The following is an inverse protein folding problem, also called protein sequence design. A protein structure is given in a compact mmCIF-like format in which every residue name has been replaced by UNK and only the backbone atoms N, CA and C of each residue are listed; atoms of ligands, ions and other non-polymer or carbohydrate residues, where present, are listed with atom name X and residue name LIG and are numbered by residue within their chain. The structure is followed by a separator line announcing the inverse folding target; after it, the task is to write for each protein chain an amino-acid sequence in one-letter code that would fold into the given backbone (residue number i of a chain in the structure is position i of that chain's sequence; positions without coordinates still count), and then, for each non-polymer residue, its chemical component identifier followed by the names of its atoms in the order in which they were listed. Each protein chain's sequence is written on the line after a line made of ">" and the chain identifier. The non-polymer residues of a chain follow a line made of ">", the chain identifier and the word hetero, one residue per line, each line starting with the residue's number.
data_IF_781691526568
#
_entry.id   IF_781691526568
#
_cell.length_a   1.000
_cell.length_b   1.000
_cell.length_c   1.000
_cell.angle_alpha   90.00
_cell.angle_beta   90.00
_cell.angle_gamma   90.00
#
_symmetry.space_group_name_H-M   'P 1'
#
loop_
_entity.id
_entity.type
_entity.pdbx_description
1 polymer ?
#
# COMPACT_ATOMS: atom_id res chain seq x y z
N UNK A 1 -9.54 -6.24 0.18
CA UNK A 1 -8.12 -7.14 0.17
C UNK A 1 -8.01 -7.79 1.46
N UNK A 2 -7.55 -8.85 1.63
CA UNK A 2 -7.24 -9.94 2.82
C UNK A 2 -5.68 -9.39 2.87
N UNK A 3 -5.82 -9.61 4.12
CA UNK A 3 -4.37 -9.62 4.61
C UNK A 3 -4.28 -9.72 6.34
N UNK A 4 -2.87 -9.95 6.44
CA UNK A 4 -2.60 -9.98 8.38
C UNK A 4 -1.70 -9.25 8.46
N UNK A 5 -1.76 -8.44 9.97
CA UNK A 5 -0.29 -7.72 10.67
C UNK A 5 0.43 -8.68 10.90
N UNK A 6 1.60 -8.20 10.20
CA UNK A 6 2.89 -9.22 10.44
C UNK A 6 3.76 -8.34 11.56
N UNK A 7 3.77 -7.32 11.96
CA UNK A 7 4.42 -6.16 13.03
C UNK A 7 3.74 -5.36 12.80
N UNK A 8 3.96 -4.87 14.57
CA UNK A 8 3.29 -3.13 14.52
C UNK A 8 3.63 -2.82 16.02
N UNK A 9 3.80 -1.32 15.60
CA UNK A 9 4.44 0.02 16.63
C UNK A 9 3.73 0.76 16.41
N UNK A 10 3.82 1.61 17.44
CA UNK A 10 3.37 2.58 17.38
C UNK A 10 4.09 3.59 16.19
N UNK A 11 2.62 4.15 15.58
CA UNK A 11 2.93 4.80 14.19
C UNK A 11 3.42 4.22 13.12
N UNK A 12 3.48 2.76 13.52
CA UNK A 12 4.21 1.83 12.16
C UNK A 12 3.45 0.79 12.00
N UNK A 13 3.12 0.14 10.98
CA UNK A 13 2.60 -1.18 11.00
C UNK A 13 2.84 -1.82 9.61
N UNK A 14 3.21 -3.26 10.19
CA UNK A 14 3.67 -4.15 8.41
C UNK A 14 2.66 -5.14 8.54
N UNK A 15 1.78 -5.13 7.20
CA UNK A 15 0.85 -6.18 6.98
C UNK A 15 1.02 -6.93 5.68
N UNK A 16 0.77 -7.90 5.39
CA UNK A 16 1.51 -9.07 4.39
C UNK A 16 -0.19 -9.44 3.76
N UNK A 17 -0.03 -8.60 2.32
CA UNK A 17 -1.51 -9.35 1.59
C UNK A 17 -1.58 -10.67 1.27
N UNK A 18 -2.49 -11.39 1.68
CA UNK A 18 -2.89 -12.75 1.43
C UNK A 18 -2.81 -13.08 0.13
N UNK A 19 -1.27 -13.22 -0.92
CA UNK A 19 -1.59 -13.32 -2.20
C UNK A 19 -0.76 -14.15 -2.45
N UNK A 20 -0.57 -14.94 -3.50
CA UNK A 20 0.58 -15.79 -3.90
C UNK A 20 1.84 -14.88 -4.16
N UNK A 21 1.65 -14.34 -4.92
CA UNK A 21 2.70 -13.15 -6.18
C UNK A 21 2.00 -11.64 -6.07
N UNK A 22 2.57 -10.99 -5.73
CA UNK A 22 2.70 -9.55 -6.30
C UNK A 22 3.55 -8.97 -7.05
N UNK A 23 3.05 -8.65 -8.00
CA UNK A 23 3.70 -7.66 -9.29
C UNK A 23 4.53 -6.34 -9.08
N UNK A 24 5.07 -5.80 -9.32
CA UNK A 24 6.12 -4.27 -9.33
C UNK A 24 4.45 -3.21 -9.69
N UNK A 25 3.58 -3.76 -10.58
CA UNK A 25 2.49 -3.16 -10.86
C UNK A 25 1.59 -3.24 -9.44
N UNK A 26 1.13 -3.93 -9.45
CA UNK A 26 0.19 -4.66 -8.13
C UNK A 26 1.14 -3.66 -6.66
N UNK A 27 2.14 -3.71 -6.47
CA UNK A 27 2.66 -2.62 -5.84
C UNK A 27 2.75 -1.51 -5.74
N UNK A 28 2.98 -1.15 -6.48
CA UNK A 28 2.62 0.39 -7.44
C UNK A 28 1.66 1.08 -7.00
N UNK A 29 0.22 0.06 -7.10
CA UNK A 29 -1.06 0.66 -6.83
C UNK A 29 -1.73 0.24 -5.56
N UNK A 30 -1.06 -0.52 -5.20
CA UNK A 30 -1.38 -0.51 -3.35
C UNK A 30 -0.57 0.93 -2.69
N UNK A 31 0.91 0.68 -3.02
CA UNK A 31 1.48 2.05 -2.55
C UNK A 31 0.55 3.29 -2.94
N UNK A 32 0.05 3.76 -3.96
CA UNK A 32 -0.61 4.75 -4.90
C UNK A 32 -1.64 4.91 -3.86
N UNK A 33 -2.57 3.71 -3.04
CA UNK A 33 -3.75 3.74 -3.28
C UNK A 33 -3.63 3.98 -1.55
N UNK A 34 -2.46 3.88 -0.75
CA UNK A 34 -2.00 4.25 0.88
C UNK A 34 -1.83 5.20 1.00
N UNK A 35 -0.88 6.03 -0.02
CA UNK A 35 -0.38 7.06 0.00
C UNK A 35 -1.91 8.35 -0.45
N UNK A 36 -3.01 7.83 -0.71
CA UNK A 36 -4.06 8.78 -0.25
C UNK A 36 -4.71 8.96 0.84
N UNK A 37 -4.17 8.25 1.56
CA UNK A 37 -4.95 8.38 3.60
C UNK A 37 -4.17 9.84 3.53
N UNK A 38 -4.67 10.42 4.16
CA UNK A 38 -4.27 12.17 4.88
C UNK A 38 -3.46 11.69 6.21
N UNK A 39 -3.41 10.38 6.83
CA UNK A 39 -2.57 10.25 7.84
C UNK A 39 -1.63 9.14 8.04
N UNK A 40 -1.21 9.14 6.47
CA UNK A 40 -0.09 8.44 6.01
C UNK A 40 1.43 9.23 5.56
N UNK A 41 2.50 8.72 6.74
CA UNK A 41 3.67 9.36 6.57
C UNK A 41 4.85 9.14 5.40
N UNK A 42 4.69 7.38 5.45
CA UNK A 42 5.19 6.75 4.40
C UNK A 42 5.17 5.74 4.06
N UNK A 43 4.88 4.87 2.92
CA UNK A 43 4.18 3.82 2.61
C UNK A 43 5.56 3.10 1.80
N UNK A 44 5.86 1.90 2.12
CA UNK A 44 6.65 1.35 1.46
C UNK A 44 6.19 -0.06 1.13
N UNK A 45 6.42 -0.36 0.02
CA UNK A 45 5.60 -1.81 -0.52
C UNK A 45 6.78 -2.74 -0.82
N UNK A 46 6.43 -3.82 -0.11
CA UNK A 46 7.80 -4.86 -0.85
C UNK A 46 6.93 -6.28 -1.76
N UNK A 47 6.92 -5.91 -3.11
CA UNK A 47 6.22 -7.19 -3.54
C UNK A 47 6.91 -8.39 -3.33
N UNK A 48 8.10 -8.18 -3.32
CA UNK A 48 8.75 -10.04 -3.09
C UNK A 48 7.75 -10.44 -1.83
N UNK A 49 7.61 -9.94 -0.58
CA UNK A 49 7.37 -10.44 0.03
C UNK A 49 5.83 -10.47 0.72
N UNK A 50 5.11 -9.68 -0.09
CA UNK A 50 3.96 -9.02 -0.65
C UNK A 50 3.13 -8.30 0.86
N UNK A 51 4.35 -7.60 1.67
CA UNK A 51 4.07 -7.17 2.48
C UNK A 51 4.11 -5.28 2.15
N UNK A 52 3.43 -4.85 3.21
CA UNK A 52 3.52 -3.44 3.29
C UNK A 52 3.69 -2.36 4.80
N UNK A 53 4.41 -1.77 4.40
CA UNK A 53 5.02 -0.94 6.11
C UNK A 53 4.27 0.17 5.50
N UNK A 54 3.37 0.86 6.62
CA UNK A 54 2.97 2.25 6.52
C UNK A 54 3.39 3.00 8.04
N UNK A 55 3.88 4.36 7.67
CA UNK A 55 4.03 5.37 8.90
C UNK A 55 3.11 6.15 8.94
N UNK A 56 2.08 6.15 9.72
CA UNK A 56 0.94 6.99 10.01
C UNK A 56 0.92 7.57 11.65
N UNK A 57 0.58 9.25 11.23
CA UNK A 57 0.03 9.20 12.20
C UNK A 57 -1.78 9.66 12.80
N UNK A 58 -2.24 8.80 13.36
CA UNK A 58 -3.87 8.99 13.16
C UNK A 58 -4.51 7.58 13.70
N UNK A 59 -5.41 7.40 13.03
CA UNK A 59 -6.49 6.14 13.97
C UNK A 59 -6.06 5.11 13.25
N UNK A 60 -5.16 4.07 14.15
CA UNK A 60 -4.65 2.56 13.45
C UNK A 60 -5.80 1.49 12.81
N UNK A 61 -7.66 1.88 13.57
CA UNK A 61 -8.68 1.37 13.26
C UNK A 61 -9.07 2.36 11.30
N UNK A 62 -8.75 3.16 11.47
CA UNK A 62 -9.26 3.95 10.11
C UNK A 62 -8.38 3.10 8.96
N UNK A 63 -6.60 3.31 9.39
CA UNK A 63 -6.18 2.76 8.25
C UNK A 63 -6.35 1.04 8.27
N UNK A 64 -7.11 -0.07 9.42
CA UNK A 64 -7.21 -1.15 8.58
C UNK A 64 -8.42 -1.14 7.43
N UNK A 65 -9.10 -0.13 8.11
CA UNK A 65 -10.53 -0.23 7.34
C UNK A 65 -10.13 0.52 5.75
N UNK A 66 -9.65 0.89 5.52
CA UNK A 66 -8.92 1.40 4.26
C UNK A 66 -8.40 0.66 3.31
N UNK A 67 -7.55 -0.15 4.05
CA UNK A 67 -6.49 -1.33 3.43
C UNK A 67 -8.28 -2.61 3.60
N UNK A 68 -8.67 -2.43 3.97
CA UNK A 68 -9.76 -3.55 3.23
C UNK A 68 -10.51 -3.49 2.32
N UNK A 69 -10.55 -2.33 1.92
CA UNK A 69 -11.33 -1.78 0.60
C UNK A 69 -10.88 -1.50 -0.59
N UNK A 70 -9.07 -1.77 -0.31
CA UNK A 70 -8.34 -2.05 -1.23
C UNK A 70 -8.73 -3.17 -2.58
N UNK A 71 -8.69 -2.86 -3.93
CA UNK A 71 -8.64 -3.74 -4.94
C UNK A 71 -8.08 -3.66 -5.76
N UNK A 72 -6.93 -4.35 -6.48
CA UNK A 72 -6.71 -3.97 -7.81
C UNK A 72 -7.67 -3.54 -9.03
N UNK A 73 -8.26 -3.74 -9.15
CA UNK A 73 -9.85 -3.66 -10.49
C UNK A 73 -10.56 -2.74 -10.02
N UNK A 74 -10.07 -1.94 -8.58
CA UNK A 74 -10.86 -0.80 -8.27
C UNK A 74 -10.47 0.64 -9.27
N UNK A 75 -11.80 1.06 -9.73
CA UNK A 75 -11.79 2.39 -10.97
C UNK A 75 -10.62 3.53 -9.93
N UNK A 76 -10.79 3.43 -9.06
CA UNK A 76 -10.58 4.57 -8.21
C UNK A 76 -9.02 4.71 -8.07
N UNK A 77 -8.64 3.31 -8.22
CA UNK A 77 -7.02 2.94 -8.41
C UNK A 77 -6.45 3.14 -9.82
N UNK A 78 -7.61 2.88 -10.72
CA UNK A 78 -7.31 3.26 -12.58
C UNK A 78 -6.62 4.90 -12.36
N UNK A 79 -7.61 5.17 -11.78
CA UNK A 79 -7.19 6.84 -11.63
C UNK A 79 -6.18 7.42 -11.25
N UNK A 80 -5.61 6.75 -9.71
CA UNK A 80 -4.55 6.49 -9.86
C UNK A 80 -2.96 6.31 -10.25
N UNK A 81 -3.04 5.46 -10.91
CA UNK A 81 -1.95 4.66 -11.46
C UNK A 81 -1.60 5.89 -12.75
N UNK A 82 -1.94 6.87 -13.56
CA UNK A 82 -1.25 7.92 -13.96
C UNK A 82 0.02 8.62 -13.00
N UNK A 83 -0.74 9.13 -11.97
CA UNK A 83 0.07 10.07 -10.98
C UNK A 83 1.02 9.33 -10.72
N UNK A 84 0.75 8.02 -10.52
CA UNK A 84 1.85 7.18 -9.99
C UNK A 84 2.70 6.62 -11.32
N UNK A 85 2.77 6.90 -12.27
CA UNK A 85 3.70 6.44 -13.35
C UNK A 85 5.06 6.69 -13.34
N UNK A 86 5.14 7.97 -12.72
CA UNK A 86 6.59 8.71 -12.42
C UNK A 86 6.98 8.45 -11.28
N UNK A 87 6.40 8.17 -9.95
CA UNK A 87 7.27 6.88 -9.20
C UNK A 87 7.23 5.41 -9.65
N UNK A 88 6.84 4.64 -10.26
CA UNK A 88 7.16 3.64 -10.52
C UNK A 88 8.84 3.73 -11.43
N UNK A 89 8.99 4.80 -12.41
CA UNK A 89 10.02 4.55 -13.40
C UNK A 89 10.84 5.50 -11.97
N UNK A 90 10.87 5.88 -11.14
CA UNK A 90 12.10 6.32 -10.02
C UNK A 90 12.70 5.03 -9.33
N UNK A 91 11.38 3.96 -8.75
CA UNK A 91 11.74 2.94 -8.69
C UNK A 91 12.33 1.96 -9.60
N UNK A 92 12.50 2.26 -10.79
CA UNK A 92 13.12 1.30 -11.78
C UNK A 92 15.09 1.95 -11.50
N UNK A 93 15.21 2.96 -11.22
CA UNK A 93 16.57 3.67 -11.18
C UNK A 93 17.11 3.74 -10.04
N UNK A 94 15.92 3.05 -8.92
CA UNK A 94 16.88 2.97 -7.41
C UNK A 94 17.28 1.25 -7.64
#
# INVERSE_FOLDING_TARGET
>A
MKFKIVHESRGRIRVQVIQNRMTLEQADLLEAYLCTWPAAQQVTVHERTCCAVVRYEGDRQELLTFLSRFSYTSTEIAKLAPTHTGRALNREYQ
#
